data_IF_941828614876
#
_entry.id   IF_941828614876
#
_cell.length_a   1.000
_cell.length_b   1.000
_cell.length_c   1.000
_cell.angle_alpha   90.00
_cell.angle_beta   90.00
_cell.angle_gamma   90.00
#
_symmetry.space_group_name_H-M   'P 1'
#
loop_
_entity.id
_entity.type
_entity.pdbx_description
1 polymer ?
#
# COMPACT_ATOMS: atom_id res chain seq x y z
N UNK A 1 -18.58 8.22 -32.99
CA UNK A 1 -17.66 8.58 -31.83
C UNK A 1 -16.32 7.63 -32.12
N UNK A 2 -15.20 7.63 -32.03
CA UNK A 2 -14.81 6.43 -32.60
C UNK A 2 -13.90 6.39 -30.96
N UNK A 3 -13.90 4.63 -30.85
CA UNK A 3 -13.74 4.10 -29.59
C UNK A 3 -12.02 4.76 -29.45
N UNK A 4 -11.74 4.77 -28.36
CA UNK A 4 -10.09 5.03 -28.14
C UNK A 4 -9.72 3.32 -27.43
N UNK A 5 -8.86 3.25 -27.90
CA UNK A 5 -8.57 1.66 -28.18
C UNK A 5 -7.25 1.45 -26.96
N UNK A 6 -6.69 2.83 -26.73
CA UNK A 6 -5.32 2.02 -25.65
C UNK A 6 -6.05 2.81 -23.92
N UNK A 7 -5.29 2.00 -23.09
CA UNK A 7 -6.04 1.81 -21.77
C UNK A 7 -5.77 3.32 -21.31
N UNK A 8 -5.87 3.86 -20.67
CA UNK A 8 -6.01 5.36 -19.20
C UNK A 8 -4.37 5.01 -19.07
N UNK A 9 -3.89 6.67 -19.68
CA UNK A 9 -2.53 6.37 -19.44
C UNK A 9 -2.15 6.08 -17.87
N UNK A 10 -0.65 5.14 -17.83
CA UNK A 10 -0.30 4.84 -16.64
C UNK A 10 -0.69 3.27 -16.33
N UNK A 11 -1.56 2.90 -17.37
CA UNK A 11 -3.16 1.51 -16.70
C UNK A 11 -2.84 0.57 -17.84
N UNK A 12 -2.50 -0.82 -18.11
CA UNK A 12 -2.12 -1.82 -18.98
C UNK A 12 -3.26 -3.29 -19.00
N UNK A 13 -3.67 -3.63 -19.82
CA UNK A 13 -4.15 -4.47 -20.25
C UNK A 13 -3.38 -6.07 -20.12
N UNK A 14 -3.61 -6.78 -19.30
CA UNK A 14 -2.77 -7.98 -18.89
C UNK A 14 -3.26 -9.04 -19.89
N UNK A 15 -2.41 -9.47 -21.13
CA UNK A 15 -2.90 -10.87 -21.73
C UNK A 15 -2.72 -12.14 -21.19
N UNK A 16 -3.30 -13.22 -21.62
CA UNK A 16 -3.20 -14.16 -21.03
C UNK A 16 -2.53 -14.94 -20.43
N UNK A 17 -1.48 -15.07 -21.54
CA UNK A 17 0.16 -16.05 -20.88
C UNK A 17 0.79 -15.20 -19.75
N UNK A 18 0.42 -13.49 -19.36
CA UNK A 18 1.06 -13.00 -18.29
C UNK A 18 0.43 -13.56 -17.25
N UNK A 19 -1.15 -13.32 -17.19
CA UNK A 19 -1.99 -13.85 -16.17
C UNK A 19 -1.98 -15.33 -16.09
N UNK A 20 -1.35 -16.16 -16.50
CA UNK A 20 -0.98 -17.45 -16.37
C UNK A 20 -0.10 -17.34 -15.48
N UNK A 21 1.31 -16.50 -15.75
CA UNK A 21 2.07 -16.20 -14.52
C UNK A 21 1.68 -15.31 -13.08
N UNK A 22 0.76 -14.88 -13.31
CA UNK A 22 0.52 -14.23 -12.25
C UNK A 22 -0.52 -15.01 -11.63
N UNK A 23 -1.05 -15.79 -12.10
CA UNK A 23 -2.09 -16.56 -11.01
C UNK A 23 -1.29 -18.09 -10.40
N UNK A 24 -0.14 -18.12 -11.78
CA UNK A 24 0.73 -19.25 -10.81
C UNK A 24 1.35 -18.68 -9.42
N UNK A 25 2.02 -17.03 -9.34
CA UNK A 25 2.74 -16.42 -8.44
C UNK A 25 1.54 -15.79 -7.25
N UNK A 26 0.51 -15.68 -7.60
CA UNK A 26 -0.58 -15.36 -6.51
C UNK A 26 -0.82 -17.06 -6.03
N UNK A 27 -0.73 -18.21 -6.47
CA UNK A 27 -1.25 -19.43 -5.78
C UNK A 27 -0.11 -19.89 -4.94
N UNK A 28 0.97 -19.69 -5.02
CA UNK A 28 2.30 -19.74 -4.44
C UNK A 28 2.64 -18.64 -3.37
N UNK A 29 2.14 -17.54 -3.73
CA UNK A 29 2.23 -16.68 -2.06
C UNK A 29 1.01 -16.67 -1.41
N UNK A 30 -0.21 -17.34 -1.39
CA UNK A 30 -1.02 -17.37 -1.17
C UNK A 30 -0.91 -18.86 -0.04
N UNK A 31 -0.15 -19.76 -0.88
CA UNK A 31 -0.16 -21.24 -0.18
C UNK A 31 1.14 -21.10 1.27
N UNK A 32 2.05 -20.28 0.40
CA UNK A 32 3.46 -20.64 1.54
C UNK A 32 3.09 -19.14 2.61
N UNK A 33 2.24 -18.24 2.41
CA UNK A 33 1.83 -17.35 3.78
C UNK A 33 0.90 -18.23 4.79
N UNK A 34 -0.45 -19.16 3.81
CA UNK A 34 -0.83 -19.63 4.85
C UNK A 34 0.20 -20.18 5.73
N UNK A 35 1.21 -21.22 5.04
CA UNK A 35 1.76 -21.96 6.37
C UNK A 35 2.30 -21.27 7.39
N UNK A 36 2.11 -19.75 7.31
CA UNK A 36 2.66 -18.81 8.70
C UNK A 36 1.96 -18.13 9.28
N UNK A 37 0.40 -19.15 8.98
CA UNK A 37 -1.20 -18.54 9.67
C UNK A 37 -1.80 -17.16 9.16
N UNK A 38 -1.45 -16.59 8.02
CA UNK A 38 -1.37 -15.89 7.53
C UNK A 38 -2.80 -16.09 7.30
N UNK A 39 -4.39 -15.33 7.32
CA UNK A 39 -5.34 -15.40 6.44
C UNK A 39 -5.88 -14.27 5.64
N UNK A 40 -6.38 -15.35 3.98
CA UNK A 40 -6.58 -14.20 3.02
C UNK A 40 -7.87 -13.28 3.35
N UNK A 41 -7.88 -11.55 3.35
CA UNK A 41 -8.94 -10.88 3.62
C UNK A 41 -8.76 -9.67 1.96
N UNK A 42 -10.30 -9.82 1.86
CA UNK A 42 -10.37 -8.98 0.89
C UNK A 42 -10.86 -7.25 1.50
N UNK A 43 -10.95 -6.22 0.79
CA UNK A 43 -11.34 -5.19 1.06
C UNK A 43 -11.85 -4.29 0.07
N UNK A 44 -13.08 -3.04 0.39
CA UNK A 44 -13.28 -2.60 -1.05
C UNK A 44 -11.76 -1.42 -1.88
N UNK A 45 -12.40 -1.46 -2.78
CA UNK A 45 -11.20 -0.56 -3.91
C UNK A 45 -11.39 0.53 -3.61
N UNK A 46 -12.92 1.02 -3.28
CA UNK A 46 -12.96 2.55 -2.76
C UNK A 46 -13.48 2.35 -1.51
N UNK A 47 -12.55 4.01 -0.64
CA UNK A 47 -12.67 4.22 0.38
C UNK A 47 -13.16 5.57 0.95
N UNK A 48 -13.69 5.71 2.03
CA UNK A 48 -13.89 7.07 2.48
C UNK A 48 -12.81 8.16 2.02
N UNK A 49 -13.20 9.37 1.68
CA UNK A 49 -11.94 10.07 1.36
C UNK A 49 -11.06 10.82 2.22
N UNK A 50 -12.11 10.36 3.86
CA UNK A 50 -11.25 11.19 5.02
C UNK A 50 -10.48 9.92 5.61
N UNK A 51 -10.39 8.83 5.79
CA UNK A 51 -9.52 8.05 5.49
C UNK A 51 -8.49 7.73 5.01
N UNK A 52 -8.28 7.97 3.31
CA UNK A 52 -7.10 8.61 2.53
C UNK A 52 -6.61 9.50 3.14
N UNK A 53 -6.81 10.25 3.22
CA UNK A 53 -6.40 11.70 3.30
C UNK A 53 -6.12 11.78 4.82
N UNK A 54 -4.92 11.96 5.16
CA UNK A 54 -4.27 11.93 6.37
C UNK A 54 -4.33 13.29 7.20
N UNK A 55 -4.49 13.34 8.68
CA UNK A 55 -5.00 14.66 9.35
C UNK A 55 -4.22 15.56 9.08
N UNK A 56 -2.55 15.37 8.62
CA UNK A 56 -1.31 16.60 8.74
C UNK A 56 -1.40 16.68 6.86
N UNK A 57 -1.80 16.13 6.65
CA UNK A 57 -1.68 16.92 4.35
C UNK A 57 -0.33 15.82 4.65
N UNK A 58 -0.44 15.15 3.28
CA UNK A 58 0.92 14.62 2.74
C UNK A 58 0.96 14.82 1.14
N UNK A 59 1.90 14.39 0.90
CA UNK A 59 2.41 14.51 -0.71
C UNK A 59 1.74 12.92 -1.35
N UNK A 60 0.92 11.92 -0.11
CA UNK A 60 0.33 10.61 -0.64
C UNK A 60 -1.20 11.55 -1.20
N UNK A 61 -1.57 12.56 -0.66
CA UNK A 61 -3.04 12.93 -1.03
C UNK A 61 -3.07 13.45 -2.97
N UNK A 62 -2.00 13.88 -3.10
CA UNK A 62 -1.97 14.42 -4.31
C UNK A 62 -1.89 12.72 -5.46
N UNK A 63 -1.76 11.90 -4.79
CA UNK A 63 -2.14 10.33 -5.29
C UNK A 63 -3.56 9.91 -5.55
N UNK A 64 -3.87 10.55 -4.80
CA UNK A 64 -5.57 9.54 -4.81
C UNK A 64 -6.34 9.68 -5.98
N UNK A 65 -6.67 8.80 -6.54
CA UNK A 65 -7.66 8.95 -7.59
C UNK A 65 -9.65 9.13 -7.15
N UNK A 66 -9.46 10.63 -7.02
CA UNK A 66 -10.92 10.97 -6.58
C UNK A 66 -12.01 10.54 -7.22
N UNK A 67 -13.10 10.29 -6.30
CA UNK A 67 -14.42 9.69 -6.70
C UNK A 67 -15.53 10.65 -6.29
N UNK A 68 -16.04 11.34 -7.92
CA UNK A 68 -17.08 12.62 -7.44
C UNK A 68 -18.26 11.67 -6.65
N UNK A 69 -19.25 12.88 -6.21
CA UNK A 69 -20.47 12.75 -5.79
C UNK A 69 -21.04 12.60 -6.54
N UNK A 70 -22.40 11.47 -7.31
CA UNK A 70 -23.39 11.51 -7.97
C UNK A 70 -24.55 12.08 -7.56
N UNK A 71 -25.38 12.64 -8.90
CA UNK A 71 -26.86 12.45 -9.35
C UNK A 71 -26.79 14.16 -7.79
N UNK A 72 -27.85 14.50 -7.02
CA UNK A 72 -27.94 15.57 -6.40
C UNK A 72 -27.47 15.68 -5.84
N UNK A 73 -26.36 15.23 -5.05
CA UNK A 73 -25.12 15.58 -4.39
C UNK A 73 -24.00 16.08 -5.12
N UNK A 74 -23.81 15.72 -5.95
CA UNK A 74 -23.05 16.75 -6.91
C UNK A 74 -23.39 18.04 -7.68
N UNK A 75 -23.29 18.88 -6.79
CA UNK A 75 -23.88 20.54 -6.63
C UNK A 75 -22.28 21.28 -7.47
N UNK A 76 -22.37 21.41 -8.60
CA UNK A 76 -20.79 21.96 -8.92
C UNK A 76 -20.61 23.40 -8.87
N UNK A 77 -22.04 24.22 -9.04
CA UNK A 77 -22.24 25.80 -9.17
C UNK A 77 -22.55 26.23 -7.32
N UNK A 78 -22.59 25.35 -6.28
CA UNK A 78 -22.40 25.46 -4.84
C UNK A 78 -21.39 24.86 -4.68
N UNK A 79 -20.28 24.24 -5.22
CA UNK A 79 -19.29 24.06 -4.18
C UNK A 79 -17.88 24.95 -4.23
N UNK A 80 -17.40 25.30 -3.24
CA UNK A 80 -16.39 26.02 -2.92
C UNK A 80 -15.12 25.62 -2.69
N UNK A 81 -15.14 24.07 -2.66
CA UNK A 81 -13.42 23.42 -2.85
C UNK A 81 -13.37 22.45 -3.19
N UNK A 82 -12.80 21.47 -3.59
CA UNK A 82 -12.03 20.00 -4.22
C UNK A 82 -13.31 18.75 -3.32
N UNK A 83 -13.39 18.86 -2.00
CA UNK A 83 -13.69 18.37 -0.89
C UNK A 83 -15.17 18.08 -0.92
N UNK A 84 -15.82 19.42 -1.69
CA UNK A 84 -17.41 19.59 -1.34
C UNK A 84 -17.79 18.51 -2.94
N UNK A 85 -17.37 18.74 -4.07
CA UNK A 85 -17.50 17.30 -4.92
C UNK A 85 -17.14 15.88 -5.05
N UNK A 86 -16.11 15.57 -3.86
CA UNK A 86 -14.99 14.34 -3.69
C UNK A 86 -16.67 13.11 -2.53
N UNK A 87 -16.75 12.22 -2.89
CA UNK A 87 -17.43 11.20 -2.51
C UNK A 87 -16.36 10.04 -1.39
N UNK A 88 -15.85 9.92 -2.23
CA UNK A 88 -14.82 8.92 -1.65
C UNK A 88 -13.09 8.65 -3.00
N UNK A 89 -12.29 8.04 -2.64
CA UNK A 89 -11.12 7.85 -3.63
C UNK A 89 -10.81 6.35 -3.90
N UNK A 90 -10.26 5.74 -4.85
CA UNK A 90 -9.65 4.57 -4.89
C UNK A 90 -8.68 4.44 -4.00
N UNK A 91 -8.47 3.49 -3.42
CA UNK A 91 -7.26 3.16 -2.26
C UNK A 91 -5.63 2.51 -2.95
N UNK A 92 -4.70 4.01 -2.53
CA UNK A 92 -3.16 3.87 -3.08
C UNK A 92 -2.68 2.91 -1.91
N UNK A 93 -3.18 2.05 -1.24
CA UNK A 93 -2.24 1.27 -0.57
C UNK A 93 -3.37 0.32 -0.25
N UNK A 94 -3.34 -1.06 0.51
CA UNK A 94 -3.59 -2.27 1.35
C UNK A 94 -3.98 -1.85 2.62
N UNK A 95 -3.24 -0.83 3.72
CA UNK A 95 -2.77 -0.81 4.85
C UNK A 95 -3.70 0.47 5.24
N UNK A 96 -4.22 1.55 4.49
CA UNK A 96 -5.68 2.00 5.00
C UNK A 96 -6.82 1.40 4.82
N UNK A 97 -7.00 0.53 3.95
CA UNK A 97 -8.10 -0.04 4.69
C UNK A 97 -8.30 -1.32 5.32
N UNK A 98 -6.73 -2.11 5.80
CA UNK A 98 -6.75 -2.98 6.51
C UNK A 98 -7.01 -2.41 8.15
N UNK A 99 -6.67 -1.07 8.18
CA UNK A 99 -6.65 -0.42 9.49
C UNK A 99 -8.49 -0.17 9.55
N UNK A 100 -8.72 0.14 9.12
CA UNK A 100 -10.76 0.40 9.19
C UNK A 100 -10.82 -1.24 8.86
N UNK A 101 -10.92 -1.85 8.33
CA UNK A 101 -11.31 -3.23 8.54
C UNK A 101 -10.95 -3.82 9.83
N UNK A 102 -9.97 -3.80 10.47
CA UNK A 102 -9.59 -4.64 11.69
C UNK A 102 -9.98 -3.55 13.01
N UNK A 103 -10.28 -2.10 13.13
CA UNK A 103 -10.77 -1.62 13.57
C UNK A 103 -12.41 -2.07 13.43
N UNK A 104 -13.05 -2.51 12.85
CA UNK A 104 -14.78 -3.13 12.85
C UNK A 104 -14.88 -3.68 13.23
N UNK A 105 -13.72 -5.29 12.79
CA UNK A 105 -13.79 -6.69 12.94
C UNK A 105 -12.86 -6.90 14.52
N UNK A 106 -12.40 -6.73 15.34
CA UNK A 106 -11.15 -6.65 15.93
C UNK A 106 -11.87 -8.08 16.90
N UNK A 107 -13.01 -7.48 17.24
CA UNK A 107 -13.76 -8.80 18.17
C UNK A 107 -14.26 -10.15 17.42
N UNK A 108 -14.19 -10.27 16.54
CA UNK A 108 -14.52 -11.13 15.82
C UNK A 108 -13.17 -12.12 15.01
N UNK A 109 -12.29 -11.26 15.17
CA UNK A 109 -10.25 -11.93 14.81
C UNK A 109 -9.80 -12.39 15.76
N UNK A 110 -8.58 -13.33 15.71
CA UNK A 110 -7.56 -13.57 16.43
C UNK A 110 -6.83 -13.03 16.63
N UNK A 111 -5.92 -12.82 18.01
CA UNK A 111 -4.75 -12.11 18.34
C UNK A 111 -3.74 -12.96 19.31
N UNK A 112 -2.61 -12.74 18.21
CA UNK A 112 -2.46 -12.24 16.97
C UNK A 112 -3.24 -11.75 15.66
N UNK A 113 -3.24 -11.02 15.12
CA UNK A 113 -4.10 -11.23 13.52
C UNK A 113 -3.33 -11.00 12.86
N UNK A 114 -3.20 -12.15 11.99
CA UNK A 114 -2.10 -12.44 10.60
C UNK A 114 -3.15 -11.96 9.18
N UNK A 115 -2.99 -11.12 8.37
CA UNK A 115 -3.53 -10.82 7.42
C UNK A 115 -3.00 -10.66 6.18
N UNK A 116 -3.37 -11.35 5.47
CA UNK A 116 -3.00 -11.35 3.79
C UNK A 116 -3.71 -10.93 2.83
N UNK A 117 -3.48 -10.02 2.31
CA UNK A 117 -4.41 -9.31 1.53
C UNK A 117 -3.60 -8.73 0.08
N UNK A 118 -4.09 -8.85 -1.31
CA UNK A 118 -4.17 -9.07 -2.31
C UNK A 118 -4.71 -8.19 -3.53
N UNK A 119 -4.37 -7.26 -4.07
CA UNK A 119 -5.36 -6.59 -4.52
C UNK A 119 -4.58 -5.13 -5.69
N UNK A 120 -5.49 -4.58 -6.62
CA UNK A 120 -5.26 -3.53 -7.20
C UNK A 120 -4.94 -2.35 -6.37
N UNK A 121 -4.46 -1.29 -6.14
CA UNK A 121 -3.85 0.00 -5.62
C UNK A 121 -3.83 0.76 -6.73
N UNK A 122 -4.01 2.25 -6.36
CA UNK A 122 -4.40 3.00 -7.58
C UNK A 122 -3.18 4.43 -7.14
N UNK A 123 -2.41 4.76 -7.60
CA UNK A 123 -1.44 6.14 -7.45
C UNK A 123 -1.52 6.97 -8.80
N UNK A 124 -1.90 8.07 -8.63
CA UNK A 124 -1.36 9.06 -9.64
C UNK A 124 -0.47 9.46 -10.12
N UNK A 125 0.89 8.92 -9.58
CA UNK A 125 1.77 9.04 -9.88
C UNK A 125 2.41 9.53 -11.89
N UNK A 126 3.44 10.09 -11.91
CA UNK A 126 4.36 10.10 -13.35
C UNK A 126 4.29 8.81 -13.59
N UNK A 127 3.36 8.43 -14.41
CA UNK A 127 3.71 6.73 -15.56
C UNK A 127 5.20 6.98 -15.65
N UNK A 128 6.07 5.59 -15.85
CA UNK A 128 7.38 5.47 -16.08
C UNK A 128 7.25 3.90 -16.09
N UNK A 129 8.57 3.54 -17.29
CA UNK A 129 8.88 1.70 -17.07
C UNK A 129 8.96 1.42 -15.83
N UNK A 130 8.15 0.38 -14.79
CA UNK A 130 8.36 -0.10 -14.30
C UNK A 130 7.24 0.59 -13.33
N UNK A 131 6.67 1.73 -13.56
CA UNK A 131 5.62 2.33 -12.06
C UNK A 131 4.43 2.90 -12.83
N UNK A 132 3.36 1.66 -12.74
CA UNK A 132 1.69 2.38 -13.42
C UNK A 132 1.50 2.91 -12.30
N UNK A 133 0.17 3.44 -13.00
CA UNK A 133 -1.18 3.36 -11.83
C UNK A 133 -1.72 3.22 -11.32
N UNK A 134 -2.01 1.81 -12.02
CA UNK A 134 -2.59 0.77 -11.44
C UNK A 134 -1.49 -0.48 -11.21
N UNK A 135 -1.51 -1.24 -10.19
CA UNK A 135 -0.99 -2.39 -10.23
C UNK A 135 -1.23 -3.21 -8.70
N UNK A 136 -1.03 -4.35 -8.34
CA UNK A 136 -1.20 -5.20 -7.63
C UNK A 136 -0.26 -5.44 -6.62
N UNK A 137 -0.83 -4.90 -5.39
CA UNK A 137 -0.03 -4.87 -4.47
C UNK A 137 -0.33 -6.22 -3.53
N UNK A 138 0.64 -7.00 -2.85
CA UNK A 138 0.44 -8.46 -1.96
C UNK A 138 1.21 -8.12 -0.63
N UNK A 139 0.20 -7.70 0.64
CA UNK A 139 0.64 -7.22 1.70
C UNK A 139 0.38 -8.30 3.13
N UNK A 140 1.31 -8.78 3.61
CA UNK A 140 0.79 -9.02 5.22
C UNK A 140 1.72 -8.70 6.30
N UNK A 141 0.47 -8.31 7.03
CA UNK A 141 0.78 -7.71 8.01
C UNK A 141 0.02 -8.66 9.60
N UNK A 142 0.71 -8.08 10.72
CA UNK A 142 0.49 -9.09 11.96
C UNK A 142 0.11 -7.83 12.73
N UNK A 143 -1.15 -7.93 13.31
CA UNK A 143 -1.94 -6.47 14.06
C UNK A 143 -1.79 -7.20 15.53
N UNK A 144 -1.57 -6.64 16.40
CA UNK A 144 -2.02 -7.53 18.05
C UNK A 144 -0.85 -8.18 18.80
N UNK A 145 0.16 -8.11 17.89
CA UNK A 145 2.00 -8.28 18.51
C UNK A 145 2.74 -7.62 18.87
N UNK A 146 2.87 -7.37 19.96
CA UNK A 146 3.34 -5.61 20.36
C UNK A 146 5.33 -5.97 20.41
N UNK A 147 5.93 -7.05 20.42
CA UNK A 147 6.68 -7.93 20.09
C UNK A 147 7.69 -7.53 18.88
N UNK A 148 9.14 -7.42 18.64
CA UNK A 148 9.67 -8.38 17.65
C UNK A 148 9.50 -9.49 16.96
N UNK A 149 8.69 -10.35 17.86
CA UNK A 149 8.28 -11.47 17.01
C UNK A 149 7.97 -11.39 15.51
N UNK A 150 6.73 -9.87 15.76
CA UNK A 150 6.46 -10.08 14.63
C UNK A 150 7.27 -9.69 13.17
N UNK A 151 7.66 -8.92 13.55
CA UNK A 151 8.73 -8.58 12.50
C UNK A 151 9.96 -9.87 11.55
N UNK A 152 10.24 -10.46 12.89
CA UNK A 152 11.10 -11.92 12.95
C UNK A 152 9.85 -12.89 11.72
N UNK A 153 8.90 -12.83 12.13
CA UNK A 153 8.34 -13.84 11.41
C UNK A 153 7.60 -12.74 10.03
N UNK A 154 7.85 -11.97 9.76
CA UNK A 154 7.77 -11.11 8.43
C UNK A 154 8.69 -11.30 7.76
N UNK A 155 9.96 -11.43 8.13
CA UNK A 155 11.26 -11.52 7.23
C UNK A 155 11.32 -12.85 7.35
N UNK A 156 11.11 -14.11 8.14
CA UNK A 156 11.29 -15.54 7.89
C UNK A 156 9.80 -16.00 6.80
N UNK A 157 8.88 -15.31 6.82
CA UNK A 157 7.75 -15.84 5.50
C UNK A 157 8.09 -14.89 4.14
N UNK A 158 8.41 -14.09 4.43
CA UNK A 158 9.01 -12.92 2.95
C UNK A 158 10.24 -14.06 2.11
N UNK A 159 10.95 -13.98 3.11
CA UNK A 159 12.41 -15.10 2.66
C UNK A 159 12.18 -16.59 2.31
N UNK A 160 10.88 -17.12 2.65
CA UNK A 160 10.64 -18.60 2.34
C UNK A 160 10.03 -18.06 1.01
N UNK A 161 8.57 -17.12 0.97
CA UNK A 161 7.93 -16.63 -0.25
C UNK A 161 9.04 -16.98 -1.25
N UNK A 162 10.21 -16.01 -0.68
CA UNK A 162 11.38 -15.21 -2.36
C UNK A 162 12.15 -17.00 -2.39
N UNK A 163 12.26 -17.45 -1.65
CA UNK A 163 13.20 -18.98 -2.24
C UNK A 163 12.41 -19.59 -3.13
N UNK A 164 10.88 -19.68 -2.57
CA UNK A 164 10.25 -20.63 -3.49
C UNK A 164 9.90 -20.20 -4.65
N UNK A 165 9.74 -18.90 -5.44
CA UNK A 165 10.18 -17.91 -6.16
C UNK A 165 11.48 -18.32 -7.05
N UNK A 166 11.95 -18.80 -6.31
CA UNK A 166 13.43 -19.26 -6.91
C UNK A 166 14.00 -17.66 -7.72
N UNK A 167 14.01 -17.19 -6.39
CA UNK A 167 15.10 -15.69 -5.97
C UNK A 167 16.09 -15.91 -5.26
N UNK A 168 17.69 -15.90 -6.06
CA UNK A 168 18.48 -16.37 -5.31
C UNK A 168 19.69 -15.01 -5.17
N UNK A 169 20.17 -14.54 -3.99
CA UNK A 169 21.37 -13.98 -3.74
C UNK A 169 20.32 -12.15 -3.40
N UNK A 170 19.59 -12.19 -2.64
CA UNK A 170 18.25 -11.35 -2.42
C UNK A 170 19.10 -10.62 -0.92
N UNK A 171 18.70 -9.31 -0.55
CA UNK A 171 19.29 -9.24 0.57
C UNK A 171 17.91 -8.54 1.30
N UNK A 172 17.93 -8.62 2.36
CA UNK A 172 16.63 -8.06 3.17
C UNK A 172 17.31 -7.23 4.23
N UNK A 173 17.29 -5.78 4.41
CA UNK A 173 17.77 -4.70 4.53
C UNK A 173 16.52 -4.46 5.84
N UNK A 174 17.33 -3.76 7.02
CA UNK A 174 16.22 -3.72 8.40
C UNK A 174 16.77 -2.59 8.55
N UNK A 175 15.71 -1.86 9.61
CA UNK A 175 16.58 -0.65 9.85
C UNK A 175 15.68 -0.68 10.91
N UNK A 176 15.55 0.78 12.00
CA UNK A 176 14.99 0.98 13.06
C UNK A 176 15.13 2.93 12.82
N UNK A 177 13.30 3.03 13.26
CA UNK A 177 13.65 4.89 13.22
C UNK A 177 14.38 5.34 14.53
N UNK A 178 14.50 4.80 15.31
CA UNK A 178 15.21 4.76 16.65
C UNK A 178 16.72 4.95 16.28
N UNK A 179 17.32 4.44 15.42
CA UNK A 179 18.37 3.93 15.05
C UNK A 179 18.74 5.68 14.31
N UNK A 180 18.15 5.88 13.74
CA UNK A 180 17.72 7.08 12.23
C UNK A 180 18.15 8.17 13.51
N UNK A 181 17.18 8.19 14.02
CA UNK A 181 17.05 9.54 14.61
C UNK A 181 18.70 9.41 16.01
N UNK A 182 18.93 8.48 16.42
CA UNK A 182 20.15 8.95 17.11
C UNK A 182 21.33 8.94 16.29
N UNK A 183 21.73 8.82 14.83
CA UNK A 183 22.44 8.98 14.33
C UNK A 183 22.71 10.37 14.06
N UNK A 184 20.99 10.79 13.63
CA UNK A 184 20.96 12.31 13.34
C UNK A 184 21.22 12.91 14.57
N UNK A 185 20.71 12.78 15.76
CA UNK A 185 21.38 13.64 16.74
C UNK A 185 22.81 13.63 17.25
N UNK A 186 23.72 12.27 16.75
CA UNK A 186 25.09 12.44 17.24
C UNK A 186 25.53 13.03 15.77
N UNK A 187 25.07 12.81 15.02
CA UNK A 187 25.80 14.23 14.03
C UNK A 187 25.51 15.59 13.92
N UNK A 188 24.80 16.17 14.74
CA UNK A 188 24.58 17.21 15.38
C UNK A 188 23.54 17.77 14.74
N UNK A 189 22.83 17.12 13.86
CA UNK A 189 21.32 18.04 13.83
C UNK A 189 20.07 17.94 14.80
N UNK A 190 19.51 19.18 14.47
CA UNK A 190 18.69 18.90 15.17
C UNK A 190 17.14 18.60 14.96
N UNK A 191 16.51 18.30 16.17
CA UNK A 191 15.21 17.60 15.92
C UNK A 191 14.29 17.73 14.67
N UNK A 192 14.42 19.18 14.94
CA UNK A 192 13.17 19.80 13.57
C UNK A 192 13.82 19.16 12.50
N UNK A 193 15.12 18.78 12.62
CA UNK A 193 15.46 18.58 10.80
C UNK A 193 15.61 17.26 10.73
N UNK A 194 15.02 16.48 11.83
CA UNK A 194 15.43 14.89 11.33
C UNK A 194 14.56 14.33 10.31
N UNK A 195 13.18 14.54 9.80
CA UNK A 195 12.19 14.36 8.60
C UNK A 195 13.21 14.63 7.52
N UNK A 196 13.54 16.09 7.26
CA UNK A 196 14.21 16.32 6.30
C UNK A 196 15.71 15.56 5.82
N UNK A 197 16.10 15.34 7.19
CA UNK A 197 17.51 14.48 7.18
C UNK A 197 17.37 12.95 6.18
N UNK A 198 16.10 12.26 7.08
CA UNK A 198 15.60 10.87 6.28
C UNK A 198 15.43 11.10 4.76
N UNK A 199 14.17 11.86 4.73
CA UNK A 199 14.33 12.12 2.96
C UNK A 199 15.05 12.49 2.28
N UNK A 200 16.52 12.69 3.16
CA UNK A 200 17.38 13.25 1.77
C UNK A 200 18.19 11.68 1.76
N UNK A 201 18.28 10.89 3.14
CA UNK A 201 18.97 10.08 2.91
C UNK A 201 18.42 9.05 2.16
N UNK A 202 16.92 8.96 1.92
CA UNK A 202 16.13 7.59 1.46
C UNK A 202 16.27 8.24 -0.61
N UNK A 203 17.09 9.39 -0.93
CA UNK A 203 17.11 9.92 -2.04
C UNK A 203 18.37 10.00 -2.35
N UNK A 204 19.72 9.32 -1.21
CA UNK A 204 20.61 9.06 -1.89
C UNK A 204 21.44 7.99 -2.33
N UNK A 205 20.25 6.80 -2.58
CA UNK A 205 20.41 5.70 -3.08
C UNK A 205 19.61 5.48 -5.13
N UNK A 206 19.40 6.42 -4.59
CA UNK A 206 18.61 7.20 -6.29
C UNK A 206 19.45 8.10 -7.40
#
# INVERSE_FOLDING_TARGET
MALKRKPVTGMKDILPGEMEIRDYVISLIKETYRTFGFSSIETPCVEHIENLCSKQGGDNEKLIFKILKRGEKLKLAEAKEEADLVDGGLRYDLTVPLSRYYANHSNELPAPFKALQMGNVWRADRPQRGRFRQFMQCDIDILGEPSNLAEIELILATTALLGKLDFKNFTIRINDRRFLKAMAAYSGFAEEDYDNVFITLDKMDK
#
